data_IF_881856918627
#
_entry.id   IF_881856918627
#
_cell.length_a   1.000
_cell.length_b   1.000
_cell.length_c   1.000
_cell.angle_alpha   90.00
_cell.angle_beta   90.00
_cell.angle_gamma   90.00
#
_symmetry.space_group_name_H-M   'P 1'
#
loop_
_entity.id
_entity.type
_entity.pdbx_description
1 polymer ?
#
# COMPACT_ATOMS: atom_id res chain seq x y z
N UNK A 1 50.77 -42.57 -46.89
CA UNK A 1 49.51 -43.18 -47.72
C UNK A 1 48.51 -41.96 -47.52
N UNK A 2 48.41 -40.65 -48.39
CA UNK A 2 47.17 -39.88 -47.90
C UNK A 2 45.81 -40.47 -47.41
N UNK A 3 44.79 -39.90 -46.63
CA UNK A 3 44.10 -39.72 -47.06
C UNK A 3 42.97 -39.40 -48.00
N UNK A 4 42.02 -40.18 -48.72
CA UNK A 4 41.21 -39.90 -49.65
C UNK A 4 40.23 -38.91 -49.55
N UNK A 5 40.70 -37.45 -50.57
CA UNK A 5 40.27 -36.48 -50.53
C UNK A 5 38.70 -36.24 -50.09
N UNK A 6 37.67 -36.84 -50.66
CA UNK A 6 36.67 -37.17 -50.43
C UNK A 6 36.13 -37.56 -49.41
N UNK A 7 36.64 -38.02 -48.16
CA UNK A 7 36.28 -38.17 -46.74
C UNK A 7 36.39 -36.98 -46.18
N UNK A 8 37.52 -36.04 -46.35
CA UNK A 8 37.57 -35.26 -45.40
C UNK A 8 36.42 -33.58 -45.94
N UNK A 9 36.35 -33.64 -46.97
CA UNK A 9 34.66 -33.14 -48.00
C UNK A 9 33.64 -33.24 -46.77
N UNK A 10 33.31 -34.43 -46.97
CA UNK A 10 31.55 -35.25 -46.21
C UNK A 10 32.10 -34.95 -44.63
N UNK A 11 32.97 -35.17 -44.12
CA UNK A 11 32.98 -34.64 -42.45
C UNK A 11 32.92 -33.27 -42.46
N UNK A 12 33.35 -32.21 -43.17
CA UNK A 12 32.84 -30.91 -42.66
C UNK A 12 31.62 -30.50 -43.34
N UNK A 13 31.69 -30.98 -44.24
CA UNK A 13 29.18 -30.87 -44.78
C UNK A 13 29.00 -31.66 -43.45
N UNK A 14 29.12 -32.88 -42.83
CA UNK A 14 28.56 -33.46 -41.44
C UNK A 14 28.05 -32.18 -40.44
N UNK A 15 29.63 -31.84 -40.26
CA UNK A 15 29.47 -30.58 -39.25
C UNK A 15 29.48 -29.62 -39.13
N UNK A 16 29.06 -29.17 -40.24
CA UNK A 16 28.50 -28.05 -40.45
C UNK A 16 26.82 -28.11 -40.46
N UNK A 17 26.00 -29.26 -41.29
CA UNK A 17 24.63 -29.61 -41.09
C UNK A 17 24.58 -29.59 -39.55
N UNK A 18 25.30 -29.90 -38.82
CA UNK A 18 24.81 -30.36 -37.32
C UNK A 18 25.03 -29.34 -36.55
N UNK A 19 26.17 -28.16 -36.82
CA UNK A 19 25.87 -26.62 -36.66
C UNK A 19 24.70 -25.89 -36.69
N UNK A 20 24.13 -26.31 -38.20
CA UNK A 20 22.81 -25.07 -38.29
C UNK A 20 21.67 -25.90 -38.13
N UNK A 21 21.61 -27.50 -37.89
CA UNK A 21 20.24 -28.23 -37.30
C UNK A 21 20.69 -27.53 -35.63
N UNK A 22 21.24 -27.56 -35.08
CA UNK A 22 21.82 -27.48 -33.68
C UNK A 22 21.48 -25.62 -33.42
N UNK A 23 21.66 -24.86 -34.35
CA UNK A 23 21.01 -23.21 -34.13
C UNK A 23 20.13 -23.00 -34.84
N UNK A 24 19.21 -23.78 -35.15
CA UNK A 24 17.88 -23.63 -35.79
C UNK A 24 17.13 -24.44 -34.50
N UNK A 25 17.48 -25.33 -33.83
CA UNK A 25 16.77 -26.31 -32.75
C UNK A 25 16.88 -24.95 -31.40
N UNK A 26 18.03 -24.06 -31.02
CA UNK A 26 18.26 -23.18 -30.47
C UNK A 26 17.13 -22.06 -30.47
N UNK A 27 17.54 -21.89 -31.82
CA UNK A 27 16.55 -20.43 -32.34
C UNK A 27 14.62 -20.61 -31.80
N UNK A 28 14.12 -21.76 -32.41
CA UNK A 28 13.10 -22.93 -31.96
C UNK A 28 13.11 -22.69 -30.57
N UNK A 29 13.85 -23.06 -29.70
CA UNK A 29 13.36 -23.36 -28.46
C UNK A 29 13.44 -21.86 -27.64
N UNK A 30 14.32 -20.65 -28.37
CA UNK A 30 14.30 -19.58 -27.84
C UNK A 30 12.90 -18.74 -28.15
N UNK A 31 12.49 -18.84 -29.22
CA UNK A 31 11.25 -18.50 -29.84
C UNK A 31 9.99 -19.53 -28.93
N UNK A 32 10.06 -20.65 -28.25
CA UNK A 32 9.39 -21.25 -27.49
C UNK A 32 9.43 -20.39 -26.15
N UNK A 33 10.54 -20.63 -26.19
CA UNK A 33 10.81 -19.69 -24.04
C UNK A 33 9.69 -18.19 -24.43
N UNK A 34 10.45 -17.03 -25.52
CA UNK A 34 10.10 -16.27 -25.46
C UNK A 34 7.82 -15.70 -25.37
N UNK A 35 7.63 -17.32 -26.00
CA UNK A 35 6.63 -17.01 -26.59
C UNK A 35 5.52 -17.56 -24.67
N UNK A 36 6.50 -18.11 -24.19
CA UNK A 36 5.89 -19.25 -22.46
C UNK A 36 5.78 -17.86 -22.24
N UNK A 37 7.20 -16.82 -21.74
CA UNK A 37 7.57 -16.03 -20.59
C UNK A 37 6.57 -14.68 -21.18
N UNK A 38 5.71 -14.41 -22.51
CA UNK A 38 4.68 -13.43 -23.00
C UNK A 38 3.70 -13.91 -22.48
N UNK A 39 3.28 -15.30 -22.40
CA UNK A 39 2.06 -15.86 -21.76
C UNK A 39 2.11 -15.96 -20.40
N UNK A 40 3.09 -16.08 -19.96
CA UNK A 40 2.75 -16.11 -18.24
C UNK A 40 2.92 -14.56 -17.82
N UNK A 41 3.66 -13.82 -18.36
CA UNK A 41 3.42 -12.33 -17.96
C UNK A 41 2.14 -11.91 -18.17
N UNK A 42 1.07 -12.23 -19.39
CA UNK A 42 -0.01 -11.71 -19.49
C UNK A 42 -1.25 -12.48 -18.64
N UNK A 43 -0.77 -13.73 -18.28
CA UNK A 43 -1.59 -13.97 -17.10
C UNK A 43 -1.39 -13.80 -15.52
N UNK A 44 -0.16 -13.20 -15.67
CA UNK A 44 -0.11 -13.14 -14.17
C UNK A 44 -0.68 -10.94 -14.18
N UNK A 45 -0.90 -10.59 -14.90
CA UNK A 45 -1.21 -9.26 -15.46
C UNK A 45 -2.51 -9.49 -15.48
N UNK A 46 -3.28 -10.31 -15.64
CA UNK A 46 -4.52 -10.63 -15.51
C UNK A 46 -5.21 -11.11 -14.31
N UNK A 47 -4.50 -12.13 -13.46
CA UNK A 47 -4.72 -11.83 -12.49
C UNK A 47 -4.40 -10.84 -11.25
N UNK A 48 -3.32 -9.88 -11.30
CA UNK A 48 -3.35 -8.60 -10.45
C UNK A 48 -3.88 -7.87 -11.13
N UNK A 49 -4.92 -7.63 -12.30
CA UNK A 49 -5.71 -6.49 -12.68
C UNK A 49 -7.48 -7.09 -12.10
N UNK A 50 -7.48 -8.74 -11.70
CA UNK A 50 -8.55 -9.30 -11.25
C UNK A 50 -8.63 -9.43 -9.50
N UNK A 51 -7.04 -9.24 -8.70
CA UNK A 51 -7.13 -8.89 -7.58
C UNK A 51 -7.44 -7.34 -7.30
N UNK A 52 -6.59 -6.16 -7.98
CA UNK A 52 -7.24 -4.91 -8.34
C UNK A 52 -8.33 -4.82 -7.76
N UNK A 53 -9.32 -5.52 -8.83
CA UNK A 53 -10.61 -5.02 -9.38
C UNK A 53 -11.61 -5.32 -7.78
N UNK A 54 -11.34 -6.42 -7.25
CA UNK A 54 -11.58 -7.25 -6.01
C UNK A 54 -11.41 -6.16 -4.67
N UNK A 55 -9.82 -5.96 -4.91
CA UNK A 55 -9.82 -4.67 -3.91
C UNK A 55 -10.68 -3.23 -3.71
N UNK A 56 -10.72 -3.04 -5.22
CA UNK A 56 -11.67 -1.55 -5.07
C UNK A 56 -13.21 -1.86 -4.89
N UNK A 57 -13.46 -3.29 -5.42
CA UNK A 57 -15.07 -3.50 -4.69
C UNK A 57 -15.33 -3.16 -3.79
N UNK A 58 -14.67 -4.32 -2.82
CA UNK A 58 -14.54 -4.06 -1.49
C UNK A 58 -14.71 -2.54 -0.90
N UNK A 59 -13.49 -1.87 -1.13
CA UNK A 59 -13.57 -0.32 -0.31
C UNK A 59 -14.63 0.40 -1.16
N UNK A 60 -15.20 0.55 -2.08
CA UNK A 60 -16.06 1.05 -2.68
C UNK A 60 -17.56 0.73 -1.61
N UNK A 61 -17.80 -1.06 -1.44
CA UNK A 61 -19.08 -1.01 -0.67
C UNK A 61 -18.76 -1.03 0.71
N UNK A 62 -17.50 -0.37 1.63
CA UNK A 62 -17.47 -0.43 3.14
C UNK A 62 -17.84 1.32 2.51
N UNK A 63 -17.34 2.04 1.47
CA UNK A 63 -17.45 3.61 1.82
C UNK A 63 -19.10 3.77 1.84
N UNK A 64 -19.37 2.87 0.45
CA UNK A 64 -20.82 3.44 0.88
C UNK A 64 -21.87 2.86 2.11
N UNK A 65 -21.47 1.91 2.47
CA UNK A 65 -22.15 1.62 3.73
C UNK A 65 -21.95 2.80 4.92
N UNK A 66 -20.53 2.77 4.79
CA UNK A 66 -20.58 4.28 5.87
C UNK A 66 -21.30 5.49 5.57
N UNK A 67 -21.57 5.93 3.92
CA UNK A 67 -22.04 6.94 3.93
C UNK A 67 -23.54 6.44 3.78
N UNK A 68 -24.31 5.29 3.88
CA UNK A 68 -25.57 4.74 4.36
C UNK A 68 -25.78 5.40 5.64
N UNK A 69 -24.68 4.54 6.71
CA UNK A 69 -24.96 5.20 7.84
C UNK A 69 -24.85 6.64 8.65
N UNK A 70 -24.22 7.63 7.79
CA UNK A 70 -24.45 8.61 8.05
C UNK A 70 -25.97 9.33 8.07
N UNK A 71 -26.20 8.54 6.50
CA UNK A 71 -27.76 8.93 6.23
C UNK A 71 -29.10 8.83 7.08
N UNK A 72 -28.70 7.61 8.07
CA UNK A 72 -29.87 7.25 9.10
C UNK A 72 -29.93 8.46 10.23
N UNK A 73 -30.92 8.88 9.98
CA UNK A 73 -30.66 10.42 11.24
C UNK A 73 -31.68 9.51 12.06
N UNK A 74 -30.79 9.37 13.58
CA UNK A 74 -31.34 8.56 14.95
C UNK A 74 -33.18 9.69 14.78
N UNK A 75 -33.86 8.58 14.66
CA UNK A 75 -35.19 8.52 16.00
C UNK A 75 -34.86 8.94 17.13
N UNK A 76 -34.65 10.39 17.37
CA UNK A 76 -35.14 10.73 18.91
C UNK A 76 -34.08 11.61 19.38
N UNK A 77 -34.55 12.70 19.37
CA UNK A 77 -34.23 14.27 20.09
C UNK A 77 -32.92 14.73 20.52
N UNK A 78 -32.53 16.12 20.88
CA UNK A 78 -32.05 16.63 21.32
C UNK A 78 -30.21 17.01 20.18
N UNK A 79 -30.02 17.67 19.74
CA UNK A 79 -28.71 18.06 19.40
C UNK A 79 -27.91 18.55 20.33
N UNK A 80 -26.76 18.42 19.75
CA UNK A 80 -25.88 19.20 19.70
C UNK A 80 -24.51 18.39 18.49
N UNK A 81 -24.48 19.46 16.97
CA UNK A 81 -23.09 19.51 16.54
C UNK A 81 -22.95 18.50 15.86
N UNK A 82 -22.54 18.27 14.82
CA UNK A 82 -21.95 17.73 13.69
C UNK A 82 -20.43 17.50 13.87
N UNK A 83 -20.51 16.32 14.64
CA UNK A 83 -19.19 15.54 15.29
C UNK A 83 -19.37 14.23 15.10
N UNK A 84 -18.09 13.48 14.38
CA UNK A 84 -17.70 12.51 14.16
C UNK A 84 -18.75 11.34 14.23
N UNK A 85 -19.02 10.87 13.07
CA UNK A 85 -19.68 10.07 12.95
C UNK A 85 -19.51 9.07 12.21
N UNK A 86 -18.82 8.23 12.59
CA UNK A 86 -18.23 7.08 11.98
C UNK A 86 -16.98 6.30 12.93
N UNK A 87 -16.45 6.90 13.96
CA UNK A 87 -15.35 6.57 14.52
C UNK A 87 -15.83 4.54 15.50
N UNK A 88 -15.43 4.21 14.67
CA UNK A 88 -15.16 2.65 15.11
C UNK A 88 -14.40 2.67 16.84
N UNK A 89 -14.08 3.76 17.60
CA UNK A 89 -13.15 3.53 18.56
C UNK A 89 -13.92 4.52 19.65
N UNK A 90 -13.67 4.20 20.73
CA UNK A 90 -13.85 4.87 21.95
C UNK A 90 -13.98 6.21 22.46
N UNK A 91 -12.68 6.80 21.55
CA UNK A 91 -12.27 7.81 21.44
C UNK A 91 -12.40 9.06 20.98
N UNK A 92 -12.63 10.49 21.48
CA UNK A 92 -13.21 11.40 21.05
C UNK A 92 -11.88 12.73 20.44
N UNK A 93 -12.24 12.84 19.30
CA UNK A 93 -10.43 13.27 19.12
C UNK A 93 -10.20 15.28 19.38
N UNK A 94 -9.40 15.09 19.93
CA UNK A 94 -8.97 16.94 20.09
C UNK A 94 -8.75 17.88 19.12
N UNK A 95 -8.36 17.10 18.02
CA UNK A 95 -7.38 18.22 17.00
C UNK A 95 -7.51 17.55 15.98
N UNK A 96 -6.97 17.76 14.74
CA UNK A 96 -6.31 17.04 13.44
C UNK A 96 -4.95 17.94 12.73
N UNK A 97 -4.09 16.85 12.70
CA UNK A 97 -2.78 16.88 11.96
C UNK A 97 -2.77 17.13 10.74
N UNK A 98 -2.47 18.91 10.17
CA UNK A 98 -2.02 18.66 8.89
C UNK A 98 -0.35 18.56 8.49
N UNK A 99 -0.51 18.19 7.46
CA UNK A 99 0.98 17.47 7.11
C UNK A 99 1.69 17.83 5.57
N UNK A 100 2.72 18.02 5.46
CA UNK A 100 3.14 18.24 4.15
C UNK A 100 2.82 17.07 3.16
N UNK A 101 2.16 15.81 3.36
CA UNK A 101 1.95 14.37 3.08
C UNK A 101 0.47 14.26 2.73
N UNK A 102 0.21 14.48 1.70
CA UNK A 102 -1.20 14.61 1.20
C UNK A 102 -1.69 13.05 1.05
N UNK A 103 -0.93 11.62 0.88
CA UNK A 103 -1.34 10.55 0.73
C UNK A 103 -0.25 9.79 1.77
N UNK A 104 -0.93 8.19 1.79
CA UNK A 104 -0.12 7.45 3.02
C UNK A 104 1.08 6.78 1.89
N UNK A 105 1.09 6.60 0.72
CA UNK A 105 2.46 6.66 0.09
C UNK A 105 3.36 7.33 -0.10
N UNK A 106 3.45 8.76 -0.11
CA UNK A 106 4.52 9.91 0.44
C UNK A 106 4.60 10.03 1.53
N UNK A 107 4.00 9.76 2.59
CA UNK A 107 4.80 9.51 3.84
C UNK A 107 5.76 8.58 4.03
N UNK A 108 7.25 8.98 4.49
CA UNK A 108 8.81 8.41 4.90
C UNK A 108 8.43 7.44 5.65
N UNK A 109 8.76 6.09 5.20
CA UNK A 109 8.46 5.03 6.37
C UNK A 109 9.45 5.35 7.72
N UNK A 110 11.09 6.46 7.61
CA UNK A 110 11.45 6.90 8.89
C UNK A 110 10.99 8.26 8.67
N UNK A 111 10.54 8.89 10.17
CA UNK A 111 10.51 10.54 9.84
C UNK A 111 11.83 11.16 9.54
N UNK A 112 13.04 10.72 10.50
CA UNK A 112 14.26 11.65 10.41
C UNK A 112 14.91 11.10 8.48
N UNK A 113 14.63 10.83 7.85
CA UNK A 113 14.80 10.72 6.39
C UNK A 113 14.69 12.48 5.65
N UNK A 114 13.20 12.35 5.85
CA UNK A 114 13.17 14.29 5.84
C UNK A 114 12.99 15.46 6.73
N UNK A 115 14.07 15.35 7.29
CA UNK A 115 14.47 16.79 7.89
C UNK A 115 13.44 18.37 8.18
N UNK A 116 13.19 18.36 6.51
CA UNK A 116 12.44 19.85 6.01
C UNK A 116 10.82 19.45 6.42
N UNK A 117 10.33 18.43 6.34
CA UNK A 117 8.84 18.03 6.89
C UNK A 117 8.47 18.30 7.99
N UNK A 118 7.29 19.41 8.11
CA UNK A 118 6.81 19.90 8.67
C UNK A 118 5.44 19.57 8.83
N UNK A 119 4.43 19.02 9.93
CA UNK A 119 2.98 19.30 10.55
C UNK A 119 2.61 19.88 11.45
N UNK A 120 1.48 20.54 11.16
CA UNK A 120 0.43 21.41 12.37
C UNK A 120 -0.39 20.66 13.34
N UNK A 121 -0.70 20.31 14.00
CA UNK A 121 -1.64 19.73 14.95
C UNK A 121 -2.74 20.88 14.99
N UNK A 122 -3.62 20.84 15.02
CA UNK A 122 -4.88 21.73 14.73
C UNK A 122 -5.58 21.53 15.56
N UNK A 123 -5.86 22.11 17.77
CA UNK A 123 -6.78 21.72 18.33
C UNK A 123 -8.16 22.15 17.99
N UNK A 124 -9.26 21.53 18.63
CA UNK A 124 -10.48 21.97 18.94
C UNK A 124 -10.41 23.01 19.90
N UNK A 125 -11.03 24.12 19.79
CA UNK A 125 -10.84 25.10 21.34
C UNK A 125 -11.88 25.21 21.92
N UNK A 126 -12.98 24.27 21.50
CA UNK A 126 -14.28 23.84 22.41
C UNK A 126 -13.74 22.98 23.29
N UNK A 127 -12.77 21.83 22.86
CA UNK A 127 -12.70 20.57 23.64
C UNK A 127 -11.02 21.14 24.13
N UNK A 128 -10.17 21.78 24.04
CA UNK A 128 -9.03 21.59 24.58
C UNK A 128 -8.73 23.40 24.68
N UNK A 129 -8.76 23.86 26.32
CA UNK A 129 -8.74 25.26 26.48
C UNK A 129 -7.17 25.49 26.05
N UNK A 130 -7.23 26.71 26.31
CA UNK A 130 -6.00 27.45 26.12
C UNK A 130 -4.79 26.90 27.33
N UNK A 131 -5.42 27.43 28.07
CA UNK A 131 -4.34 26.71 30.06
C UNK A 131 -4.16 25.40 29.69
N UNK A 132 -4.37 24.20 29.11
CA UNK A 132 -4.29 22.38 28.78
C UNK A 132 -2.82 22.96 28.29
N UNK A 133 -2.73 24.25 27.09
CA UNK A 133 -1.21 23.80 26.60
C UNK A 133 -0.12 25.18 27.14
N UNK A 134 -0.67 25.40 28.57
CA UNK A 134 0.50 26.40 28.93
C UNK A 134 1.55 25.71 29.31
N UNK A 135 3.00 25.91 29.63
CA UNK A 135 4.43 25.61 29.62
C UNK A 135 4.48 24.37 28.26
N UNK A 136 3.51 24.29 27.57
CA UNK A 136 4.16 22.97 26.85
C UNK A 136 5.33 23.77 25.59
N UNK A 137 5.16 25.00 25.59
CA UNK A 137 6.29 25.70 24.66
C UNK A 137 7.54 25.37 25.35
N UNK A 138 8.05 25.26 26.68
CA UNK A 138 9.06 24.88 27.11
C UNK A 138 9.65 24.07 26.79
N UNK A 139 9.05 22.54 26.29
CA UNK A 139 9.60 21.47 26.52
C UNK A 139 9.81 21.49 24.51
N UNK A 140 10.58 20.83 24.10
CA UNK A 140 11.58 20.04 22.77
C UNK A 140 10.97 19.62 21.92
N UNK A 141 9.68 18.75 22.42
CA UNK A 141 9.40 17.40 22.07
C UNK A 141 8.00 17.01 23.21
N UNK A 142 6.99 16.47 22.18
CA UNK A 142 5.92 16.20 22.64
C UNK A 142 5.61 14.54 22.11
N UNK A 143 4.54 13.99 22.68
CA UNK A 143 3.58 12.88 22.33
C UNK A 143 2.54 13.26 21.64
N UNK A 144 2.46 12.57 20.48
CA UNK A 144 1.32 13.06 19.78
C UNK A 144 0.78 11.51 19.68
N UNK A 145 -0.80 11.16 19.98
CA UNK A 145 -1.65 10.26 19.74
C UNK A 145 -2.51 10.31 19.02
N UNK A 146 -2.53 9.24 17.50
CA UNK A 146 -3.34 9.81 16.71
C UNK A 146 -3.66 8.09 16.07
N UNK A 147 -4.83 8.81 15.05
CA UNK A 147 -5.84 7.30 15.14
C UNK A 147 -5.82 7.64 13.00
N UNK A 148 -5.23 6.94 12.18
CA UNK A 148 -5.06 6.52 11.02
C UNK A 148 -7.08 6.63 10.56
N UNK A 149 -7.57 7.57 10.35
CA UNK A 149 -8.80 7.85 10.12
C UNK A 149 -9.06 6.73 8.45
N UNK A 150 -8.37 6.49 7.81
CA UNK A 150 -7.79 6.08 6.79
C UNK A 150 -7.93 4.35 6.60
N UNK A 151 -7.40 3.89 7.66
CA UNK A 151 -7.28 2.62 8.25
C UNK A 151 -8.65 1.85 8.39
N UNK A 152 -8.62 0.62 7.23
CA UNK A 152 -10.18 0.08 7.03
C UNK A 152 -9.99 -1.34 7.85
N UNK A 153 -9.35 -1.24 8.68
CA UNK A 153 -8.96 -2.53 10.17
C UNK A 153 -9.51 -1.59 11.38
N UNK A 154 -9.71 -0.65 11.51
CA UNK A 154 -10.26 0.14 12.46
C UNK A 154 -11.56 -0.75 13.40
N UNK A 155 -12.34 -1.11 12.52
CA UNK A 155 -13.75 -1.78 13.40
C UNK A 155 -13.05 -3.21 13.77
N UNK A 156 -12.11 -3.90 13.57
CA UNK A 156 -12.00 -5.48 13.57
C UNK A 156 -11.03 -4.95 15.38
N UNK A 157 -10.01 -3.92 15.03
CA UNK A 157 -9.23 -3.71 16.08
C UNK A 157 -9.68 -3.60 17.65
N UNK A 158 -10.79 -2.67 17.32
CA UNK A 158 -11.36 -2.13 18.86
C UNK A 158 -12.89 -3.25 19.13
N UNK A 159 -13.41 -4.27 18.13
CA UNK A 159 -14.25 -5.21 18.71
C UNK A 159 -14.34 -6.22 19.12
N UNK A 160 -12.78 -6.85 18.46
CA UNK A 160 -12.37 -7.85 19.35
C UNK A 160 -10.57 -7.59 19.63
N UNK A 161 -10.40 -7.04 20.69
CA UNK A 161 -8.86 -6.48 21.22
C UNK A 161 -8.36 -8.16 21.55
N UNK A 162 -9.07 -9.11 21.46
CA UNK A 162 -8.34 -10.17 22.37
C UNK A 162 -7.37 -10.67 20.83
N UNK A 163 -7.77 -10.75 19.72
CA UNK A 163 -7.36 -10.85 18.55
C UNK A 163 -6.45 -10.24 17.73
N UNK A 164 -6.12 -8.60 17.95
CA UNK A 164 -6.01 -7.59 17.18
C UNK A 164 -4.72 -7.41 17.63
N UNK A 165 -3.55 -7.72 16.87
CA UNK A 165 -2.57 -6.93 17.20
C UNK A 165 -2.46 -5.53 16.44
N UNK A 166 -2.72 -4.61 18.01
CA UNK A 166 -1.99 -3.12 17.62
C UNK A 166 -0.57 -2.80 17.59
N UNK A 167 -0.84 -2.70 15.67
CA UNK A 167 0.31 -2.12 15.18
C UNK A 167 0.45 -0.32 16.09
N UNK A 168 0.77 -0.05 17.08
CA UNK A 168 1.14 1.26 17.18
C UNK A 168 2.59 1.38 17.01
N UNK A 169 2.81 2.14 15.74
CA UNK A 169 4.04 3.27 16.00
C UNK A 169 3.95 4.38 16.26
N UNK A 170 5.44 4.12 17.14
CA UNK A 170 6.04 5.61 17.66
C UNK A 170 6.58 6.66 16.81
N UNK A 171 6.49 7.57 17.15
CA UNK A 171 7.01 8.76 16.26
C UNK A 171 7.19 9.77 17.52
N UNK A 172 9.16 9.88 17.09
CA UNK A 172 9.55 10.58 17.67
C UNK A 172 9.95 11.92 16.86
N UNK A 173 9.16 13.17 17.48
CA UNK A 173 9.57 13.99 16.71
C UNK A 173 10.35 14.95 17.35
N UNK A 174 11.73 15.22 16.71
CA UNK A 174 12.53 16.21 16.87
C UNK A 174 12.38 17.85 16.31
#
# INVERSE_FOLDING_TARGET
MAPPRSLAGAAIAATAAAIILSCLFYRRKCARLAARVRELEASLAVTAEKAAAERRGRVRAQQSLRALSQLEPGSDEARPTKAAASASYPLVPIGTVESCFSTRNGTPRQPLVVTLARATLVLDPARVPAAALEGLASYSHCWILYVFHLNTDLDKLWKDPARSKLKAKVWFCS
#
